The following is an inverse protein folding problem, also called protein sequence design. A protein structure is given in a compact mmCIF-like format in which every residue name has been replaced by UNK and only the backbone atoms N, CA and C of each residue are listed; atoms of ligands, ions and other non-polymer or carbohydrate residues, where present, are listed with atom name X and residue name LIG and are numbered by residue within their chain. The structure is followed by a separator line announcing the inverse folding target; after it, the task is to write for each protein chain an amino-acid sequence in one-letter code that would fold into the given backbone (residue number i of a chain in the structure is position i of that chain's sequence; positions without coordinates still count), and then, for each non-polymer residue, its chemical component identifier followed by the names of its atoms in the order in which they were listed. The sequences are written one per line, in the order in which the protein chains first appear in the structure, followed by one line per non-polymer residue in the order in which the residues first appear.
data_IF_861145562468
#
_entry.id   IF_861145562468
#
_cell.length_a   1.000
_cell.length_b   1.000
_cell.length_c   1.000
_cell.angle_alpha   90.00
_cell.angle_beta   90.00
_cell.angle_gamma   90.00
#
_symmetry.space_group_name_H-M   'P 1'
#
loop_
_entity.id
_entity.type
_entity.pdbx_description
1 polymer ?
#
# COMPACT_ATOMS: atom_id res chain seq x y z
N UNK A 1 16.20 -1.04 21.85
CA UNK A 1 15.49 -0.08 21.13
C UNK A 1 16.05 0.44 19.64
N UNK A 2 14.89 1.08 18.85
CA UNK A 2 15.53 1.06 17.32
C UNK A 2 16.31 2.12 17.45
N UNK A 3 17.33 2.54 16.41
CA UNK A 3 18.28 3.34 16.17
C UNK A 3 17.93 4.90 15.56
N UNK A 4 16.97 4.33 15.01
CA UNK A 4 16.34 5.53 14.50
C UNK A 4 15.54 6.31 15.05
N UNK A 5 14.82 7.93 14.99
CA UNK A 5 13.99 8.50 15.30
C UNK A 5 13.01 8.60 14.64
N UNK A 6 13.27 8.56 13.66
CA UNK A 6 12.02 9.24 12.22
C UNK A 6 11.86 7.59 11.46
N UNK A 7 10.99 6.95 11.04
CA UNK A 7 11.15 5.92 10.33
C UNK A 7 10.38 6.52 9.28
N UNK A 8 10.75 6.62 7.83
CA UNK A 8 10.09 6.69 6.63
C UNK A 8 10.23 5.91 5.87
N UNK A 9 9.70 4.96 4.68
CA UNK A 9 9.80 4.25 3.70
C UNK A 9 9.18 5.24 2.67
N UNK A 10 10.14 5.65 1.79
CA UNK A 10 10.54 6.61 0.53
C UNK A 10 10.74 6.07 -0.92
N UNK A 11 10.08 6.36 -1.96
CA UNK A 11 10.37 6.56 -3.36
C UNK A 11 11.94 7.29 -3.47
N UNK A 12 13.10 6.79 -3.47
CA UNK A 12 14.23 8.12 -4.10
C UNK A 12 14.28 8.60 -5.36
N UNK A 13 15.14 9.95 -5.71
CA UNK A 13 15.74 9.89 -6.95
C UNK A 13 16.39 8.79 -7.79
N UNK A 14 16.61 7.80 -7.00
CA UNK A 14 17.58 6.75 -7.87
C UNK A 14 16.53 6.02 -8.10
N UNK A 15 15.77 5.85 -8.18
CA UNK A 15 14.02 5.00 -8.38
C UNK A 15 14.09 3.95 -7.92
N UNK A 16 14.98 3.85 -6.11
CA UNK A 16 14.95 2.65 -5.35
C UNK A 16 13.39 2.97 -4.20
N UNK A 17 13.29 2.05 -3.88
CA UNK A 17 12.55 2.15 -2.67
C UNK A 17 13.84 1.69 -1.07
N UNK A 18 13.22 3.03 -0.38
CA UNK A 18 14.21 2.85 1.04
C UNK A 18 13.10 2.64 1.84
N UNK A 19 14.03 2.26 3.56
CA UNK A 19 13.44 2.68 4.98
C UNK A 19 14.68 3.88 4.92
N UNK A 20 14.25 4.41 5.73
CA UNK A 20 15.48 6.00 6.66
C UNK A 20 14.82 6.31 7.59
N UNK A 21 15.53 7.04 7.99
CA UNK A 21 15.42 8.07 9.29
C UNK A 21 15.43 9.35 8.71
N UNK A 22 14.39 10.18 8.79
CA UNK A 22 14.14 11.32 7.98
C UNK A 22 14.98 12.22 8.58
N UNK A 23 15.96 12.96 8.00
CA UNK A 23 16.63 14.62 8.41
C UNK A 23 15.20 15.66 8.26
N UNK A 24 15.08 16.26 9.29
CA UNK A 24 14.25 17.51 8.77
C UNK A 24 14.92 18.74 9.39
N UNK A 25 14.56 20.15 8.67
CA UNK A 25 15.33 21.13 8.80
C UNK A 25 15.26 21.55 10.45
N UNK A 26 15.55 22.31 10.84
CA UNK A 26 16.07 22.60 12.33
C UNK A 26 14.43 23.50 12.83
N UNK A 27 14.15 22.94 13.76
CA UNK A 27 12.89 22.91 14.32
C UNK A 27 11.77 22.64 14.24
N UNK A 28 11.74 21.98 12.68
CA UNK A 28 10.34 21.17 11.83
C UNK A 28 10.07 19.99 13.01
N UNK A 29 8.98 19.52 12.91
CA UNK A 29 8.68 18.44 13.36
C UNK A 29 7.69 17.84 12.15
N UNK A 30 7.39 18.30 11.28
CA UNK A 30 6.58 17.32 10.26
C UNK A 30 7.29 16.81 9.26
N UNK A 31 7.33 15.05 9.54
CA UNK A 31 7.88 14.45 8.35
C UNK A 31 7.94 14.74 6.51
N UNK A 32 6.77 14.92 6.56
CA UNK A 32 6.24 15.32 5.31
C UNK A 32 7.30 16.74 4.61
N UNK A 33 7.91 17.23 5.11
CA UNK A 33 8.85 18.03 4.94
C UNK A 33 10.00 17.57 5.02
N UNK A 34 10.58 16.41 4.96
CA UNK A 34 11.85 15.77 4.95
C UNK A 34 11.86 15.79 3.41
N UNK A 35 12.78 15.85 3.47
CA UNK A 35 13.79 15.82 2.00
C UNK A 35 15.39 14.80 1.54
N UNK A 36 15.56 14.83 2.58
CA UNK A 36 16.24 13.27 2.65
C UNK A 36 16.13 12.55 3.82
N UNK A 37 16.91 11.12 3.60
CA UNK A 37 16.78 10.37 4.90
C UNK A 37 18.22 9.66 4.60
N UNK A 38 18.62 9.17 6.72
CA UNK A 38 19.80 8.62 6.34
C UNK A 38 19.04 6.97 5.94
N UNK A 39 19.79 6.15 5.21
CA UNK A 39 19.26 4.68 4.76
C UNK A 39 19.57 3.77 5.99
N UNK A 40 18.42 3.03 5.92
CA UNK A 40 18.29 2.10 6.84
C UNK A 40 18.45 0.70 5.89
N UNK A 41 18.96 -0.29 7.01
CA UNK A 41 19.59 -1.63 6.38
C UNK A 41 18.89 -2.41 7.26
N UNK A 42 18.21 -3.87 7.21
CA UNK A 42 17.82 -4.89 7.58
C UNK A 42 16.61 -4.92 8.56
N UNK A 43 15.97 -5.27 9.48
CA UNK A 43 14.44 -5.49 9.65
C UNK A 43 14.66 -4.35 10.91
N UNK A 44 13.15 -3.43 9.98
CA UNK A 44 13.47 -2.46 10.88
C UNK A 44 12.32 -2.58 12.23
N UNK A 45 11.90 -3.43 12.83
CA UNK A 45 11.51 -4.33 14.06
C UNK A 45 12.24 -5.02 14.88
N UNK A 46 13.34 -5.51 13.87
CA UNK A 46 14.46 -6.75 14.32
C UNK A 46 15.77 -5.96 13.91
N UNK A 47 17.27 -6.58 13.81
CA UNK A 47 18.29 -5.93 13.53
C UNK A 47 18.55 -5.08 12.46
N UNK A 48 18.88 -3.78 12.73
CA UNK A 48 18.83 -2.98 11.35
C UNK A 48 19.95 -1.96 11.78
N UNK A 49 20.49 -1.32 10.95
CA UNK A 49 21.51 -0.14 11.12
C UNK A 49 21.24 0.77 10.63
N UNK A 50 21.62 1.81 11.01
CA UNK A 50 21.11 3.79 10.26
C UNK A 50 22.48 4.04 9.77
N UNK A 51 22.44 3.85 8.43
CA UNK A 51 23.87 4.42 7.69
C UNK A 51 24.25 5.49 7.31
N UNK A 52 25.48 5.94 7.26
CA UNK A 52 25.96 6.98 6.82
C UNK A 52 25.38 7.33 5.49
N UNK A 53 24.74 6.43 4.42
CA UNK A 53 24.46 6.99 3.29
C UNK A 53 23.31 7.74 3.14
N UNK A 54 23.14 9.09 2.79
CA UNK A 54 21.95 9.92 2.49
C UNK A 54 21.65 10.01 1.52
N UNK A 55 20.17 9.63 1.30
CA UNK A 55 19.23 9.61 -0.20
C UNK A 55 18.01 10.80 0.10
N UNK A 56 18.34 11.15 -1.08
CA UNK A 56 17.57 12.68 -1.47
C UNK A 56 15.75 11.56 -1.61
N UNK A 57 14.82 12.61 -0.86
CA UNK A 57 13.58 11.53 -1.14
C UNK A 57 12.49 12.05 -2.22
N UNK A 58 12.24 11.19 -3.15
CA UNK A 58 11.05 11.64 -4.14
C UNK A 58 9.89 11.95 -3.93
N UNK A 59 9.44 10.66 -3.49
CA UNK A 59 8.02 10.21 -2.73
C UNK A 59 7.88 10.14 -1.64
N UNK A 60 7.01 10.01 -0.44
CA UNK A 60 6.58 9.70 0.75
C UNK A 60 6.07 8.22 0.71
N UNK A 61 5.91 7.20 0.65
CA UNK A 61 5.41 6.41 0.58
C UNK A 61 4.44 5.92 2.45
N UNK A 62 3.29 4.78 2.28
CA UNK A 62 2.71 4.26 3.53
C UNK A 62 4.14 3.91 4.69
N UNK A 63 4.42 4.26 5.46
CA UNK A 63 5.40 4.19 6.59
C UNK A 63 5.86 2.72 6.54
N UNK A 64 4.96 1.93 6.33
CA UNK A 64 5.63 0.43 6.55
C UNK A 64 5.05 0.13 4.85
N UNK A 65 5.94 -0.91 4.38
CA UNK A 65 5.47 -2.02 3.19
C UNK A 65 4.25 -3.18 3.96
N UNK A 66 3.43 -3.36 2.60
CA UNK A 66 2.47 -4.36 2.89
C UNK A 66 2.43 -5.55 3.85
N UNK A 67 3.70 -6.12 3.25
CA UNK A 67 4.24 -7.13 3.67
C UNK A 67 4.46 -7.26 5.27
N UNK A 68 5.04 -6.20 5.46
CA UNK A 68 5.68 -5.60 6.93
C UNK A 68 4.54 -5.30 8.24
N UNK A 69 3.16 -5.26 7.34
CA UNK A 69 1.92 -4.86 8.38
C UNK A 69 1.32 -6.12 9.24
N UNK A 70 1.34 -6.04 10.33
CA UNK A 70 0.33 -6.84 10.63
C UNK A 70 -1.41 -6.90 10.42
N UNK A 71 -1.97 -6.71 11.80
CA UNK A 71 -3.00 -5.96 11.50
C UNK A 71 -3.89 -4.92 11.58
N UNK A 72 -4.70 -4.28 11.11
CA UNK A 72 -5.12 -3.30 11.05
C UNK A 72 -6.21 -2.89 12.07
N UNK A 73 -6.15 -2.89 13.20
CA UNK A 73 -7.03 -2.96 14.76
C UNK A 73 -7.42 -1.74 14.65
N UNK A 74 -8.46 -0.95 14.64
CA UNK A 74 -9.21 0.73 15.13
C UNK A 74 -10.23 0.61 16.23
N UNK A 75 -9.81 1.01 16.82
CA UNK A 75 -11.36 1.42 18.29
C UNK A 75 -12.50 2.74 17.65
N UNK A 76 -13.27 2.54 17.65
CA UNK A 76 -14.23 3.52 17.34
C UNK A 76 -14.65 4.12 18.93
N UNK A 77 -15.42 5.55 18.69
CA UNK A 77 -15.98 5.94 20.07
C UNK A 77 -14.53 6.27 21.34
N UNK A 78 -13.57 6.72 20.84
CA UNK A 78 -12.63 6.55 21.74
C UNK A 78 -12.23 8.33 22.55
N UNK A 79 -13.05 8.99 22.05
CA UNK A 79 -12.84 10.24 22.15
C UNK A 79 -14.55 10.93 23.34
N UNK A 80 -14.35 11.61 24.44
CA UNK A 80 -14.96 12.09 25.20
C UNK A 80 -16.32 12.85 24.45
N UNK A 81 -15.87 13.97 23.75
CA UNK A 81 -16.50 15.04 23.20
C UNK A 81 -17.08 13.89 21.46
N UNK A 82 -16.24 12.93 21.03
CA UNK A 82 -16.94 12.66 20.21
C UNK A 82 -18.00 11.80 20.39
N UNK A 83 -18.30 10.97 21.67
CA UNK A 83 -19.09 9.95 21.77
C UNK A 83 -20.61 10.86 22.13
N UNK A 84 -20.42 12.06 22.78
CA UNK A 84 -20.84 13.19 22.81
C UNK A 84 -22.40 13.68 21.52
N UNK A 85 -20.88 13.82 20.67
CA UNK A 85 -21.49 14.50 19.61
C UNK A 85 -22.41 13.75 18.66
N UNK A 86 -22.09 12.49 18.74
CA UNK A 86 -22.43 11.19 18.14
C UNK A 86 -23.94 10.87 18.68
N UNK A 87 -24.22 11.24 19.90
CA UNK A 87 -25.01 10.99 21.18
C UNK A 87 -25.22 9.25 21.18
N UNK A 88 -23.67 8.92 21.37
CA UNK A 88 -23.66 7.29 21.91
C UNK A 88 -23.24 7.45 23.10
N UNK A 89 -23.95 6.28 23.49
CA UNK A 89 -23.32 6.35 25.05
C UNK A 89 -21.28 5.93 25.60
N UNK A 90 -21.07 6.38 26.17
CA UNK A 90 -19.18 6.57 26.79
C UNK A 90 -18.99 4.97 26.58
N UNK A 91 -18.35 4.58 25.88
CA UNK A 91 -18.23 2.91 25.98
C UNK A 91 -17.52 2.74 27.86
N UNK A 92 -17.85 1.91 27.99
CA UNK A 92 -17.07 1.09 29.27
C UNK A 92 -15.98 0.02 28.89
N UNK A 93 -15.84 -0.35 27.59
CA UNK A 93 -14.38 -0.98 27.18
C UNK A 93 -14.21 -0.63 25.76
N UNK A 94 -12.77 -0.86 25.03
CA UNK A 94 -12.62 -0.50 23.62
C UNK A 94 -13.56 -1.27 22.70
N UNK A 95 -14.08 -0.50 21.92
CA UNK A 95 -15.06 -0.83 20.72
C UNK A 95 -14.25 -1.29 19.76
N UNK A 96 -13.29 -2.36 19.66
CA UNK A 96 -12.67 -2.69 18.05
C UNK A 96 -13.46 -3.46 17.61
N UNK A 97 -12.99 -3.04 15.94
CA UNK A 97 -12.95 -2.99 14.58
C UNK A 97 -11.60 -3.25 14.09
N UNK A 98 -11.68 -4.26 12.68
CA UNK A 98 -10.49 -4.23 12.06
C UNK A 98 -10.84 -3.84 10.28
N UNK A 99 -9.70 -3.25 9.70
CA UNK A 99 -9.55 -2.74 8.50
C UNK A 99 -8.95 -4.01 7.78
N UNK A 100 -8.77 -4.33 6.78
CA UNK A 100 -8.36 -5.41 6.02
C UNK A 100 -6.78 -4.36 5.71
N UNK A 101 -5.65 -5.45 5.52
CA UNK A 101 -4.75 -4.32 5.26
C UNK A 101 -4.20 -3.74 3.51
N UNK A 102 -5.47 -4.36 2.93
CA UNK A 102 -5.39 -3.43 1.41
C UNK A 102 -6.27 -1.82 1.70
N UNK A 103 -7.15 -1.70 2.00
CA UNK A 103 -7.14 -0.65 3.21
C UNK A 103 -6.07 0.54 3.54
N UNK A 104 -5.24 0.21 3.49
CA UNK A 104 -3.82 1.15 3.97
C UNK A 104 -3.73 1.52 2.92
N UNK A 105 -2.90 3.18 2.46
CA UNK A 105 -2.21 4.43 1.61
C UNK A 105 -1.80 5.31 2.29
N UNK A 106 -0.56 5.67 1.12
CA UNK A 106 0.38 6.35 1.81
C UNK A 106 -0.14 8.04 1.68
N UNK A 107 0.80 8.62 1.88
CA UNK A 107 0.50 10.01 3.07
C UNK A 107 0.26 10.85 1.70
N UNK A 108 0.47 10.86 0.80
CA UNK A 108 -0.05 11.46 -0.88
C UNK A 108 -1.03 10.73 -2.02
N UNK A 109 -1.16 9.28 -1.38
CA UNK A 109 -2.00 8.39 -2.55
C UNK A 109 -3.69 9.27 -2.36
N UNK A 110 -4.47 8.75 -3.63
CA UNK A 110 -5.39 9.51 -2.94
C UNK A 110 -6.82 8.62 -2.60
N UNK A 111 -7.51 9.15 -1.77
CA UNK A 111 -8.58 7.80 -1.45
C UNK A 111 -9.49 7.74 -2.54
N UNK A 112 -9.58 6.34 -2.89
CA UNK A 112 -10.82 6.17 -4.19
C UNK A 112 -11.90 5.65 -3.43
N UNK A 113 -13.13 6.22 -4.03
CA UNK A 113 -14.56 5.97 -3.71
C UNK A 113 -14.65 4.98 -4.86
N UNK A 114 -15.22 3.72 -4.43
CA UNK A 114 -16.14 2.95 -5.28
C UNK A 114 -17.34 3.08 -5.74
N UNK A 115 -17.75 2.57 -6.53
CA UNK A 115 -19.21 2.69 -6.94
C UNK A 115 -19.94 2.65 -5.82
N UNK A 116 -20.14 1.45 -5.35
CA UNK A 116 -21.05 1.01 -3.91
C UNK A 116 -20.91 2.16 -2.63
N UNK A 117 -19.93 2.85 -2.36
CA UNK A 117 -19.60 3.84 -1.64
C UNK A 117 -19.70 5.16 -2.51
N UNK A 118 -20.55 5.29 -3.52
CA UNK A 118 -20.57 6.60 -3.71
C UNK A 118 -22.46 6.81 -3.83
N UNK A 119 -22.79 5.84 -3.20
CA UNK A 119 -24.23 5.86 -2.78
C UNK A 119 -24.78 6.50 -1.64
N UNK A 120 -25.74 7.40 -1.51
CA UNK A 120 -25.87 7.91 -0.25
C UNK A 120 -25.55 8.79 0.59
N UNK A 121 -24.54 9.45 0.14
CA UNK A 121 -23.82 10.57 0.52
C UNK A 121 -23.31 10.66 1.77
N UNK A 122 -22.40 9.88 2.30
CA UNK A 122 -22.14 9.95 3.69
C UNK A 122 -20.58 9.47 4.16
N UNK A 123 -19.78 9.81 3.48
CA UNK A 123 -18.34 9.47 3.31
C UNK A 123 -17.89 10.77 4.38
N UNK A 124 -16.93 9.71 5.20
CA UNK A 124 -16.04 10.85 6.41
C UNK A 124 -15.25 11.02 6.34
N UNK A 125 -14.26 11.63 7.17
CA UNK A 125 -13.05 11.79 7.76
C UNK A 125 -13.04 11.24 8.81
N UNK A 126 -11.80 11.02 9.32
CA UNK A 126 -12.00 10.61 11.08
C UNK A 126 -10.13 10.85 11.24
N UNK A 127 -9.64 11.88 11.45
CA UNK A 127 -7.71 11.80 11.74
C UNK A 127 -7.72 10.92 13.82
N UNK A 128 -7.19 10.47 13.34
CA UNK A 128 -6.29 9.38 14.21
C UNK A 128 -5.03 9.15 14.75
N UNK A 129 -4.66 9.29 16.07
CA UNK A 129 -2.80 8.96 16.34
C UNK A 129 -3.27 6.88 15.93
N UNK A 130 -2.30 7.06 15.38
CA UNK A 130 -1.64 5.71 15.15
C UNK A 130 -0.43 4.70 15.54
N UNK A 131 -0.92 3.93 16.56
CA UNK A 131 -0.30 3.72 16.89
C UNK A 131 1.06 2.25 16.51
N UNK A 132 2.06 1.87 16.31
CA UNK A 132 2.68 1.03 15.89
C UNK A 132 3.33 -0.36 16.34
N UNK A 133 2.90 -1.16 17.00
CA UNK A 133 3.93 -2.31 17.29
C UNK A 133 5.16 -2.58 16.90
N UNK A 134 6.39 -2.60 17.90
CA UNK A 134 7.56 -3.00 17.30
C UNK A 134 7.95 -4.32 17.99
N UNK A 135 7.25 -4.56 19.34
CA UNK A 135 7.47 -6.11 19.71
C UNK A 135 6.00 -6.94 19.68
N UNK A 136 6.61 -8.09 19.78
CA UNK A 136 5.42 -9.71 19.87
C UNK A 136 4.72 -8.93 21.91
N UNK A 137 3.23 -8.52 21.99
CA UNK A 137 2.68 -8.21 23.29
C UNK A 137 1.71 -9.37 23.20
N UNK A 138 1.48 -9.65 24.38
CA UNK A 138 0.65 -11.05 24.42
C UNK A 138 0.41 -10.73 26.55
N UNK A 139 -1.27 -10.53 26.82
CA UNK A 139 -1.01 -10.13 28.39
C UNK A 139 -0.06 -9.11 29.01
N UNK A 140 0.20 -8.19 28.46
CA UNK A 140 0.94 -6.93 28.97
C UNK A 140 0.26 -6.08 29.77
N UNK A 141 0.97 -5.55 30.82
CA UNK A 141 0.40 -4.83 31.97
C UNK A 141 0.21 -2.97 31.36
N UNK A 142 -0.35 -2.00 31.72
CA UNK A 142 -0.62 -1.23 31.05
C UNK A 142 0.84 0.11 31.54
N UNK A 143 1.66 -0.76 32.23
CA UNK A 143 2.60 -0.20 33.14
C UNK A 143 3.65 -0.45 31.85
N UNK A 144 3.91 -1.59 31.47
CA UNK A 144 4.63 -2.25 30.20
C UNK A 144 4.26 -1.61 29.00
N UNK A 145 3.50 -1.57 28.57
CA UNK A 145 2.63 -1.43 27.59
C UNK A 145 3.40 -0.60 26.63
N UNK A 146 4.50 0.60 27.03
CA UNK A 146 5.36 1.50 26.04
C UNK A 146 6.19 0.97 25.19
N UNK A 147 6.77 -0.10 25.87
CA UNK A 147 7.79 -1.11 25.33
C UNK A 147 7.91 -1.73 24.72
N UNK A 148 6.17 -1.91 23.76
CA UNK A 148 6.26 -2.70 22.86
C UNK A 148 5.79 -2.07 21.99
N UNK A 149 5.92 -1.08 21.63
CA UNK A 149 5.47 0.00 20.83
C UNK A 149 6.97 0.59 19.93
N UNK A 150 6.65 0.62 18.55
CA UNK A 150 8.49 0.80 17.77
C UNK A 150 8.02 2.55 18.12
N UNK A 151 6.36 3.29 17.58
CA UNK A 151 6.09 4.68 18.04
C UNK A 151 4.95 4.78 17.26
N UNK A 152 4.79 5.93 16.20
CA UNK A 152 3.23 6.94 16.73
C UNK A 152 3.49 7.50 15.04
N UNK A 153 2.54 7.64 14.47
CA UNK A 153 1.83 8.02 13.22
C UNK A 153 0.57 8.53 13.27
N UNK A 154 0.41 9.25 12.05
CA UNK A 154 -0.87 9.54 12.05
C UNK A 154 -1.83 9.10 10.93
N UNK A 155 -3.45 9.08 11.16
CA UNK A 155 -3.82 8.22 9.88
C UNK A 155 -5.26 9.04 10.01
N UNK A 156 -6.42 9.04 9.04
CA UNK A 156 -7.52 9.23 8.36
C UNK A 156 -8.53 7.63 8.43
N UNK A 157 -9.06 7.48 9.53
CA UNK A 157 -9.88 6.70 9.18
C UNK A 157 -11.50 6.69 8.65
N UNK A 158 -11.27 6.57 6.87
CA UNK A 158 -12.09 7.16 6.01
C UNK A 158 -13.49 5.97 6.30
N UNK A 159 -14.55 6.69 6.21
CA UNK A 159 -15.65 5.86 6.71
C UNK A 159 -17.26 6.58 5.47
N UNK A 160 -17.72 5.67 6.00
CA UNK A 160 -19.07 5.50 4.89
C UNK A 160 -20.29 5.24 5.98
N UNK A 161 -20.60 6.04 6.67
CA UNK A 161 -21.91 5.93 7.92
C UNK A 161 -23.29 5.07 7.16
N UNK A 162 -23.69 5.43 6.34
CA UNK A 162 -24.38 4.43 5.69
C UNK A 162 -24.34 2.72 5.98
N UNK A 163 -22.84 2.58 5.21
CA UNK A 163 -22.55 1.10 4.95
C UNK A 163 -22.14 0.64 6.63
N UNK A 164 -21.51 1.40 7.17
CA UNK A 164 -20.80 1.65 8.79
C UNK A 164 -22.12 1.09 9.90
N UNK A 165 -23.22 1.66 9.68
CA UNK A 165 -24.62 1.79 11.02
C UNK A 165 -25.48 0.77 10.23
N UNK A 166 -26.03 1.27 8.99
CA UNK A 166 -27.07 0.64 8.14
C UNK A 166 -27.03 -1.05 7.55
N UNK A 167 -26.11 -0.86 6.81
CA UNK A 167 -25.89 -1.83 5.25
C UNK A 167 -24.68 -2.83 5.77
N UNK A 168 -23.87 -2.54 7.40
CA UNK A 168 -22.80 -3.73 7.32
C UNK A 168 -23.61 -4.45 8.36
N UNK A 169 -24.59 -4.17 8.81
CA UNK A 169 -25.78 -5.32 9.86
C UNK A 169 -24.80 -4.99 11.03
N UNK A 170 -24.62 -4.28 11.57
CA UNK A 170 -23.89 -3.71 13.19
C UNK A 170 -22.41 -3.99 12.82
N UNK A 171 -21.68 -4.34 12.22
CA UNK A 171 -20.18 -4.08 11.94
C UNK A 171 -19.81 -3.08 11.19
N UNK A 172 -18.80 -2.67 11.93
CA UNK A 172 -18.07 -1.12 11.45
C UNK A 172 -17.34 -1.19 10.36
N UNK A 173 -16.92 -2.38 10.02
CA UNK A 173 -15.33 -3.12 8.91
C UNK A 173 -15.95 -2.39 7.66
N UNK A 174 -17.34 -3.25 7.38
CA UNK A 174 -17.50 -3.17 6.05
C UNK A 174 -17.94 -1.67 5.21
N UNK A 175 -18.22 -0.33 6.35
CA UNK A 175 -18.36 0.98 6.17
C UNK A 175 -17.40 1.49 5.80
N UNK A 176 -15.90 0.88 6.24
CA UNK A 176 -14.25 1.26 6.37
C UNK A 176 -13.34 0.68 5.41
N UNK A 177 -13.51 -0.04 5.63
CA UNK A 177 -12.60 -1.10 4.94
C UNK A 177 -12.69 -1.51 3.36
N UNK A 178 -13.00 -0.07 2.54
CA UNK A 178 -12.44 0.16 1.48
C UNK A 178 -11.11 0.33 0.87
N UNK A 179 -10.41 0.17 0.13
CA UNK A 179 -9.33 -0.03 -0.68
C UNK A 179 -8.66 1.40 -0.39
N UNK A 180 -7.32 1.71 0.29
CA UNK A 180 -7.12 3.36 0.49
C UNK A 180 -7.95 3.97 1.17
N UNK A 181 -8.69 3.49 2.70
CA UNK A 181 -9.25 3.99 2.93
C UNK A 181 -9.07 4.39 4.92
N UNK A 182 -7.47 3.58 4.59
CA UNK A 182 -6.88 3.74 5.74
C UNK A 182 -5.22 4.69 5.67
N UNK A 183 -5.49 6.23 4.76
CA UNK A 183 -4.24 6.59 4.58
C UNK A 183 -3.84 6.66 5.63
N UNK A 184 -2.55 6.56 6.22
CA UNK A 184 -1.26 6.88 7.45
C UNK A 184 -0.08 7.47 6.91
N UNK A 185 0.64 8.11 7.85
CA UNK A 185 2.18 9.03 7.94
C UNK A 185 2.39 9.96 8.15
N UNK A 186 3.13 11.08 7.86
CA UNK A 186 3.82 10.67 6.93
C UNK A 186 5.01 9.42 6.67
N UNK A 187 5.00 9.24 7.96
CA UNK A 187 6.29 8.05 8.82
C UNK A 187 5.33 7.66 10.20
N UNK A 188 6.99 7.11 10.93
CA UNK A 188 6.72 6.76 12.32
C UNK A 188 7.77 7.51 12.94
N UNK A 189 7.48 8.34 14.05
CA UNK A 189 7.97 8.91 15.24
C UNK A 189 8.31 7.77 16.12
N UNK A 190 9.61 7.06 17.01
CA UNK A 190 9.41 6.29 17.47
C UNK A 190 8.52 6.74 19.08
N UNK A 191 8.94 6.33 19.77
CA UNK A 191 8.01 6.55 21.45
C UNK A 191 9.47 7.42 22.32
N UNK A 192 10.04 7.65 21.71
CA UNK A 192 11.69 7.86 22.85
C UNK A 192 11.95 9.22 22.19
N UNK A 193 11.85 9.63 20.65
CA UNK A 193 11.40 10.69 19.82
C UNK A 193 10.44 11.82 20.03
N UNK A 194 9.15 10.78 20.62
CA UNK A 194 7.65 11.97 20.77
C UNK A 194 7.74 11.26 22.52
N UNK A 195 7.63 12.83 23.29
CA UNK A 195 8.02 12.79 24.80
C UNK A 195 6.35 12.33 25.17
N UNK A 196 5.41 13.09 24.80
CA UNK A 196 4.26 12.01 25.42
C UNK A 196 3.16 12.29 24.09
N UNK A 197 3.17 10.94 24.16
CA UNK A 197 1.73 10.80 22.68
C UNK A 197 0.69 10.78 23.16
N UNK A 198 0.01 10.82 24.44
CA UNK A 198 -1.61 10.95 25.06
C UNK A 198 -1.67 12.31 25.04
N UNK A 199 -0.82 13.57 25.10
CA UNK A 199 -0.77 15.19 25.15
C UNK A 199 -0.37 15.45 23.89
N UNK A 200 -1.09 15.39 22.82
CA UNK A 200 -0.96 15.76 21.15
C UNK A 200 -1.74 16.61 20.65
N UNK A 201 -1.60 17.70 20.25
CA UNK A 201 -2.55 18.26 19.49
C UNK A 201 -2.93 17.30 18.08
N UNK A 202 -4.11 17.18 17.54
CA UNK A 202 -4.28 16.43 16.22
C UNK A 202 -5.57 17.13 15.99
N UNK A 203 -5.63 17.03 14.79
CA UNK A 203 -6.73 17.76 13.49
C UNK A 203 -7.02 16.82 12.32
N UNK A 204 -8.43 17.91 11.65
CA UNK A 204 -8.39 17.69 9.78
C UNK A 204 -8.83 19.12 9.65
N UNK A 205 -8.19 18.92 8.47
CA UNK A 205 -8.54 20.10 7.14
C UNK A 205 -9.24 19.68 6.31
N UNK A 206 -10.47 19.95 5.57
CA UNK A 206 -10.88 19.63 4.68
C UNK A 206 -10.89 21.18 3.53
N UNK A 207 -10.24 21.02 2.77
CA UNK A 207 -10.24 21.88 1.50
C UNK A 207 -9.36 23.50 2.23
N UNK A 208 -8.05 22.94 3.24
CA UNK A 208 -7.69 23.92 4.10
C UNK A 208 -8.49 24.85 5.23
N UNK A 209 -9.85 24.19 5.49
CA UNK A 209 -10.59 24.35 6.63
C UNK A 209 -10.68 23.60 7.97
N UNK A 210 -10.36 23.64 9.13
CA UNK A 210 -10.42 23.28 10.09
C UNK A 210 -11.62 22.27 10.36
N UNK A 211 -11.32 21.37 10.26
CA UNK A 211 -13.39 20.38 10.44
C UNK A 211 -12.74 20.03 12.14
N UNK A 212 -11.64 19.50 12.50
CA UNK A 212 -11.20 18.50 13.58
C UNK A 212 -10.29 19.48 13.85
N UNK A 213 -10.04 19.37 15.56
CA UNK A 213 -8.87 20.18 16.31
C UNK A 213 -8.96 20.02 17.91
N UNK A 214 -8.81 18.64 18.20
CA UNK A 214 -8.79 17.81 19.49
C UNK A 214 -7.26 17.58 19.88
N UNK A 215 -7.11 17.21 21.13
CA UNK A 215 -6.03 16.58 21.55
C UNK A 215 -5.97 15.01 21.91
N UNK A 216 -4.94 14.24 22.21
CA UNK A 216 -4.90 12.77 22.37
C UNK A 216 -5.09 12.51 23.76
N UNK A 217 -5.22 13.90 25.00
CA UNK A 217 -5.83 13.41 25.87
C UNK A 217 -7.07 13.56 26.30
N UNK A 218 -8.00 13.53 24.81
CA UNK A 218 -9.23 13.34 25.50
C UNK A 218 -9.47 11.78 25.21
N UNK A 219 -9.01 10.86 24.87
CA UNK A 219 -8.91 9.74 24.85
C UNK A 219 -9.96 8.92 25.69
N UNK A 220 -10.73 8.12 25.76
CA UNK A 220 -11.41 7.71 26.80
C UNK A 220 -10.15 6.33 27.53
N UNK A 221 -10.09 5.63 26.35
CA UNK A 221 -8.87 4.44 26.77
C UNK A 221 -7.84 5.21 25.79
N UNK A 222 -6.66 5.57 26.60
CA UNK A 222 -5.69 6.05 25.95
C UNK A 222 -4.14 5.03 25.83
N UNK A 223 -2.87 5.20 25.24
CA UNK A 223 -2.54 3.83 24.57
C UNK A 223 -2.16 3.38 25.35
N UNK A 224 -1.99 3.35 26.68
CA UNK A 224 -1.56 2.23 27.34
C UNK A 224 -2.40 1.22 27.81
N UNK A 225 -3.60 1.77 27.94
CA UNK A 225 -4.57 1.04 28.15
C UNK A 225 -5.23 0.06 27.09
N UNK A 226 -5.30 0.38 25.80
CA UNK A 226 -5.57 0.84 24.67
C UNK A 226 -4.31 -1.08 24.59
N UNK A 227 -3.23 -0.81 24.46
CA UNK A 227 -2.12 -1.80 23.93
C UNK A 227 -2.17 -3.02 25.40
N UNK A 228 -2.27 -2.72 26.42
CA UNK A 228 -2.32 -3.80 27.67
C UNK A 228 -4.09 -4.50 27.35
N UNK A 229 -5.09 -3.73 26.88
CA UNK A 229 -6.48 -4.29 26.86
C UNK A 229 -6.60 -5.17 25.43
N UNK A 230 -5.98 -4.77 24.32
CA UNK A 230 -5.55 -5.30 23.20
C UNK A 230 -4.96 -6.92 23.21
N UNK A 231 -4.18 -6.60 24.29
CA UNK A 231 -3.02 -7.65 24.19
C UNK A 231 -3.72 -8.60 24.87
N UNK A 232 -4.75 -8.66 25.69
CA UNK A 232 -5.18 -9.72 26.52
C UNK A 232 -5.93 -11.16 25.60
N UNK A 233 -5.46 -12.25 25.67
CA UNK A 233 -5.51 -13.82 25.15
C UNK A 233 -5.86 -13.33 23.63
N UNK A 234 -5.23 -11.99 22.87
CA UNK A 234 -4.63 -12.00 21.65
C UNK A 234 -3.18 -11.36 21.48
N UNK A 235 -2.51 -11.94 21.06
CA UNK A 235 -1.07 -11.22 20.61
C UNK A 235 -1.26 -10.16 19.32
N UNK A 236 -0.11 -9.06 20.06
CA UNK A 236 0.26 -8.09 19.19
C UNK A 236 1.26 -8.39 18.75
N UNK A 237 1.38 -8.38 17.26
CA UNK A 237 2.78 -8.59 16.60
C UNK A 237 3.50 -7.41 16.53
N UNK A 238 5.15 -7.54 15.92
CA UNK A 238 5.29 -6.54 15.59
C UNK A 238 4.76 -6.27 13.92
N UNK A 239 5.03 -4.43 14.02
CA UNK A 239 3.65 -3.72 12.40
C UNK A 239 1.80 -4.51 12.24
N UNK A 240 1.83 -4.64 13.49
CA UNK A 240 0.26 -4.19 13.89
C UNK A 240 0.27 -2.68 14.10
N UNK A 241 -1.00 -1.79 13.24
CA UNK A 241 -1.69 -0.59 13.10
C UNK A 241 -2.54 -0.85 13.85
N UNK A 242 -2.50 0.08 15.15
CA UNK A 242 -3.94 0.38 16.23
C UNK A 242 -3.78 2.13 15.91
N UNK A 243 -5.34 2.20 15.18
CA UNK A 243 -6.22 3.14 14.65
C UNK A 243 -6.94 3.95 16.30
N UNK A 244 -6.68 4.66 16.60
CA UNK A 244 -6.96 5.10 18.18
C UNK A 244 -7.93 5.95 18.65
N UNK A 245 -9.11 5.68 17.35
CA UNK A 245 -10.35 6.96 17.47
C UNK A 245 -10.06 8.11 17.09
N UNK A 246 -10.95 9.00 16.75
CA UNK A 246 -11.03 10.42 16.36
C UNK A 246 -11.89 10.82 16.71
N UNK A 247 -11.06 12.09 17.22
CA UNK A 247 -12.28 12.81 17.79
C UNK A 247 -13.33 13.56 17.91
N UNK A 248 -13.77 14.33 17.96
CA UNK A 248 -15.50 15.23 17.64
C UNK A 248 -14.75 16.13 16.29
N UNK A 249 -15.79 16.35 15.52
CA UNK A 249 -15.88 17.45 14.73
C UNK A 249 -16.19 16.25 13.15
N UNK A 250 -16.30 15.02 13.28
CA UNK A 250 -16.42 14.25 12.10
C UNK A 250 -18.15 14.99 11.59
N UNK A 251 -18.15 14.75 10.08
CA UNK A 251 -18.90 15.04 9.41
C UNK A 251 -20.28 14.93 9.79
N UNK A 252 -20.37 13.60 10.07
CA UNK A 252 -21.82 13.28 10.75
C UNK A 252 -22.38 14.13 12.15
N UNK A 253 -21.21 14.66 12.56
CA UNK A 253 -20.97 15.44 13.94
C UNK A 253 -21.89 16.72 14.22
N UNK A 254 -21.72 16.88 12.54
CA UNK A 254 -21.90 18.66 12.02
C UNK A 254 -24.25 19.06 11.53
N UNK A 255 -24.33 19.96 11.76
CA UNK A 255 -25.75 20.21 11.80
C UNK A 255 -25.41 21.38 11.00
N UNK A 256 -25.62 21.33 9.58
CA UNK A 256 -26.06 20.31 8.59
C UNK A 256 -24.59 19.30 8.90
N UNK A 257 -25.25 18.14 8.64
CA UNK A 257 -23.19 17.14 8.26
C UNK A 257 -22.58 17.77 7.15
N UNK A 258 -21.26 17.71 7.83
CA UNK A 258 -20.62 17.78 6.31
C UNK A 258 -19.70 16.46 5.63
N UNK A 259 -20.06 16.03 4.73
CA UNK A 259 -19.49 14.73 3.54
C UNK A 259 -18.35 15.24 2.91
N UNK A 260 -17.72 14.09 2.65
CA UNK A 260 -16.42 13.97 1.72
C UNK A 260 -17.30 14.00 0.40
N UNK A 261 -16.41 15.28 -1.00
CA UNK A 261 -16.79 14.59 -2.01
C UNK A 261 -16.03 14.56 -3.15
N UNK A 262 -16.40 14.39 -4.87
CA UNK A 262 -15.13 14.83 -5.15
C UNK A 262 -13.95 15.32 -5.44
N UNK A 263 -13.20 15.15 -5.71
CA UNK A 263 -12.16 16.41 -5.89
C UNK A 263 -11.32 17.05 -4.28
N UNK A 264 -12.81 16.41 -3.34
CA UNK A 264 -11.96 17.24 -1.93
C UNK A 264 -10.75 16.77 -1.07
N UNK A 265 -9.87 17.85 -0.67
CA UNK A 265 -8.50 17.35 0.14
C UNK A 265 -8.92 17.24 1.10
N UNK A 266 -8.53 16.44 1.54
CA UNK A 266 -8.68 16.18 3.53
C UNK A 266 -6.33 15.81 3.60
N UNK A 267 -6.52 17.11 4.88
CA UNK A 267 -5.74 17.14 5.27
C UNK A 267 -5.67 16.50 6.58
N UNK A 268 -4.98 15.37 7.27
CA UNK A 268 -4.57 15.32 8.63
C UNK A 268 -3.39 15.31 9.14
N UNK A 269 -3.58 15.56 10.61
CA UNK A 269 -2.40 15.94 11.27
C UNK A 269 -2.76 15.92 12.63
N UNK A 270 -0.93 15.10 13.12
CA UNK A 270 -0.57 15.13 14.43
C UNK A 270 0.52 15.74 14.92
N UNK A 271 0.87 16.62 16.08
CA UNK A 271 2.08 17.27 16.45
C UNK A 271 3.12 16.56 17.07
N UNK A 272 4.42 16.80 16.73
CA UNK A 272 5.37 16.25 16.87
C UNK A 272 5.64 15.30 15.60
N UNK A 273 4.73 15.00 14.61
CA UNK A 273 5.02 13.59 14.41
C UNK A 273 4.33 14.00 11.93
N UNK A 274 3.88 14.97 11.59
CA UNK A 274 3.20 15.72 10.84
C UNK A 274 2.06 15.58 9.84
N UNK A 275 2.01 15.95 9.01
CA UNK A 275 0.36 15.64 8.66
C UNK A 275 0.62 14.81 7.28
N UNK A 276 -0.78 14.18 7.10
CA UNK A 276 -0.84 13.73 5.51
C UNK A 276 -1.75 14.03 4.85
N UNK A 277 -1.62 14.49 3.39
CA UNK A 277 -2.65 14.85 2.67
C UNK A 277 -3.63 14.17 1.30
N UNK A 278 -4.31 13.64 1.57
CA UNK A 278 -5.02 12.84 0.47
C UNK A 278 -6.23 13.40 -0.41
N UNK A 279 -6.55 13.36 -1.64
CA UNK A 279 -7.88 13.71 -2.51
C UNK A 279 -8.36 12.89 -2.55
N UNK A 280 -10.15 12.97 -2.61
CA UNK A 280 -11.11 12.44 -2.71
C UNK A 280 -11.09 11.82 -4.13
N UNK A 281 -11.01 10.98 -4.71
CA UNK A 281 -11.74 10.64 -6.08
C UNK A 281 -12.88 9.56 -6.56
N UNK A 282 -13.72 10.13 -6.99
CA UNK A 282 -14.55 9.33 -7.38
C UNK A 282 -14.56 8.80 -8.67
N UNK A 283 -13.98 7.51 -9.32
CA UNK A 283 -13.66 7.05 -10.52
C UNK A 283 -13.35 5.64 -10.46
N UNK A 284 -14.02 4.77 -11.73
CA UNK A 284 -13.64 3.38 -11.95
C UNK A 284 -12.69 2.54 -11.47
N UNK A 285 -13.16 1.54 -11.14
CA UNK A 285 -12.35 0.36 -10.89
C UNK A 285 -10.39 0.22 -10.93
N UNK A 286 -9.83 1.19 -11.67
CA UNK A 286 -8.77 1.63 -11.95
C UNK A 286 -7.88 2.89 -11.57
N UNK A 287 -8.22 3.32 -10.23
CA UNK A 287 -7.43 4.36 -9.48
C UNK A 287 -6.46 3.61 -9.22
N UNK A 288 -5.05 4.28 -9.51
CA UNK A 288 -3.86 4.04 -9.30
C UNK A 288 -3.40 3.93 -7.70
N UNK A 289 -3.73 3.13 -6.89
CA UNK A 289 -3.10 3.03 -5.38
C UNK A 289 -1.91 2.81 -5.89
N UNK A 290 -0.97 3.15 -5.19
CA UNK A 290 0.86 2.99 -5.57
C UNK A 290 0.75 2.14 -4.33
N UNK A 291 -0.28 0.88 -4.32
CA UNK A 291 0.95 -0.16 -3.57
C UNK A 291 2.14 -0.45 -3.89
N UNK A 292 3.09 0.36 -3.64
CA UNK A 292 4.44 -0.23 -3.78
C UNK A 292 4.77 -1.35 -3.80
N UNK A 293 4.54 -2.27 -4.88
CA UNK A 293 5.28 -3.59 -4.84
C UNK A 293 6.27 -3.46 -4.29
N UNK A 294 6.82 -4.85 -3.59
CA UNK A 294 7.86 -4.87 -3.03
C UNK A 294 9.15 -4.63 -3.83
N UNK A 295 10.42 -3.92 -3.55
CA UNK A 295 11.60 -4.07 -4.32
C UNK A 295 11.91 -4.79 -4.11
N UNK A 296 12.60 -5.75 -4.92
CA UNK A 296 14.05 -6.68 -4.08
C UNK A 296 15.06 -6.05 -3.82
N UNK A 297 15.06 -6.49 -2.27
CA UNK A 297 16.15 -5.94 -1.81
C UNK A 297 17.39 -7.17 -2.45
N UNK A 298 18.95 -6.32 -3.06
CA UNK A 298 19.98 -6.60 -3.10
C UNK A 298 20.96 -5.96 -3.12
N UNK A 299 21.73 -6.04 -2.77
CA UNK A 299 23.43 -5.06 -2.35
C UNK A 299 23.96 -4.28 -3.58
N UNK A 300 24.03 -3.28 -3.90
CA UNK A 300 24.68 -2.85 -4.82
C UNK A 300 26.02 -2.59 -4.53
N UNK A 301 27.10 -3.61 -5.72
CA UNK A 301 28.27 -3.29 -5.79
C UNK A 301 28.31 -2.36 -6.71
N UNK A 302 28.88 -1.64 -7.01
CA UNK A 302 28.91 -0.86 -7.88
C UNK A 302 29.21 -0.89 -9.51
N UNK A 303 28.70 -0.23 -10.18
CA UNK A 303 28.50 -0.74 -11.60
C UNK A 303 29.13 0.41 -12.75
N UNK A 304 29.53 -0.03 -13.42
CA UNK A 304 30.65 0.97 -14.10
C UNK A 304 29.78 1.69 -15.40
N UNK A 305 29.54 2.91 -15.75
CA UNK A 305 29.31 3.78 -16.60
C UNK A 305 30.05 3.26 -18.20
N UNK A 306 28.84 2.86 -19.04
CA UNK A 306 29.83 2.48 -20.37
C UNK A 306 28.72 3.15 -21.16
N UNK A 307 28.84 3.96 -22.14
CA UNK A 307 28.70 4.83 -23.14
C UNK A 307 28.77 3.79 -23.89
N UNK A 308 27.44 3.52 -24.78
CA UNK A 308 27.46 2.49 -26.17
C UNK A 308 26.19 2.45 -26.71
N UNK A 309 25.99 2.93 -27.76
CA UNK A 309 25.24 2.60 -29.14
C UNK A 309 25.05 1.11 -29.10
N UNK A 310 23.65 1.06 -29.36
CA UNK A 310 22.81 -0.40 -29.28
C UNK A 310 22.83 -0.70 -31.37
N UNK A 311 23.82 -1.28 -31.68
CA UNK A 311 23.36 -1.86 -32.80
C UNK A 311 22.89 -3.24 -32.48
N UNK A 312 21.72 -3.47 -32.84
CA UNK A 312 21.21 -4.98 -33.33
C UNK A 312 20.92 -6.13 -32.64
N UNK A 313 20.07 -6.42 -31.73
CA UNK A 313 19.45 -7.24 -30.68
C UNK A 313 18.64 -7.52 -30.48
N UNK A 314 17.87 -8.38 -30.05
CA UNK A 314 15.88 -8.34 -29.44
C UNK A 314 16.07 -9.41 -28.24
N UNK A 315 14.73 -9.00 -27.71
CA UNK A 315 14.64 -10.13 -26.19
C UNK A 315 13.42 -10.87 -26.32
N UNK A 316 13.76 -11.77 -25.61
CA UNK A 316 12.37 -12.99 -25.77
C UNK A 316 11.43 -13.38 -24.39
N UNK A 317 10.38 -13.64 -24.43
CA UNK A 317 9.13 -13.94 -23.45
C UNK A 317 9.18 -15.30 -23.26
N UNK A 318 9.31 -16.27 -22.34
CA UNK A 318 8.49 -17.73 -22.18
C UNK A 318 7.60 -17.46 -21.08
N UNK A 319 6.56 -18.82 -21.52
CA UNK A 319 5.59 -18.30 -20.59
C UNK A 319 4.75 -19.92 -20.27
N UNK A 320 4.81 -20.69 -19.41
CA UNK A 320 3.93 -21.70 -19.13
C UNK A 320 2.75 -21.91 -18.09
N UNK A 321 1.84 -22.43 -18.67
CA UNK A 321 0.23 -22.93 -17.93
C UNK A 321 0.72 -24.19 -17.18
N UNK A 322 0.18 -24.53 -15.85
CA UNK A 322 -0.22 -25.63 -15.50
C UNK A 322 -1.50 -26.30 -15.15
N UNK A 323 -2.06 -27.04 -15.56
CA UNK A 323 -3.54 -27.46 -14.86
C UNK A 323 -3.57 -28.11 -13.89
N UNK A 324 -3.45 -27.47 -12.75
CA UNK A 324 -4.17 -27.72 -11.69
C UNK A 324 -5.30 -28.27 -11.59
N UNK A 325 -5.48 -29.39 -11.67
CA UNK A 325 -7.05 -30.17 -11.64
C UNK A 325 -7.75 -29.25 -10.47
N UNK A 326 -9.10 -28.02 -11.01
CA UNK A 326 -10.05 -27.44 -10.35
C UNK A 326 -10.52 -26.50 -10.91
N UNK A 327 -11.87 -26.80 -11.74
CA UNK A 327 -13.09 -26.33 -11.97
C UNK A 327 -12.98 -24.63 -12.55
N UNK A 328 -12.98 -24.66 -13.67
CA UNK A 328 -13.84 -23.38 -14.42
C UNK A 328 -13.33 -22.08 -13.90
N UNK A 329 -11.96 -21.33 -14.42
CA UNK A 329 -12.59 -20.07 -15.10
C UNK A 329 -11.67 -18.95 -14.61
N UNK A 330 -10.48 -20.03 -13.94
CA UNK A 330 -8.84 -18.62 -13.23
C UNK A 330 -7.79 -19.78 -13.97
N UNK A 331 -6.95 -20.03 -14.59
CA UNK A 331 -5.67 -20.60 -14.79
C UNK A 331 -4.75 -19.80 -14.09
N UNK A 332 -3.97 -20.43 -13.44
CA UNK A 332 -2.49 -19.94 -12.76
C UNK A 332 -1.52 -20.11 -13.74
N UNK A 333 -0.59 -18.95 -14.17
CA UNK A 333 0.28 -18.73 -14.75
C UNK A 333 1.08 -18.23 -14.26
N UNK A 334 3.22 -18.56 -14.98
CA UNK A 334 4.11 -18.21 -14.38
C UNK A 334 5.05 -17.71 -15.64
N UNK A 335 5.05 -16.58 -15.48
CA UNK A 335 6.19 -15.95 -16.60
C UNK A 335 7.56 -15.90 -16.08
N UNK A 336 8.17 -16.07 -17.04
CA UNK A 336 9.87 -16.22 -16.78
C UNK A 336 10.59 -15.37 -18.24
N UNK A 337 11.47 -14.35 -17.90
CA UNK A 337 11.89 -13.72 -18.73
C UNK A 337 13.73 -13.84 -18.34
N UNK A 338 14.24 -14.26 -19.43
CA UNK A 338 16.09 -14.41 -19.32
C UNK A 338 16.76 -13.75 -20.78
N UNK A 339 17.70 -13.80 -20.29
CA UNK A 339 18.49 -12.63 -21.58
C UNK A 339 19.37 -14.01 -22.64
N UNK A 340 20.16 -12.77 -23.40
CA UNK A 340 20.56 -13.73 -24.61
C UNK A 340 21.84 -14.73 -24.23
N UNK A 341 22.26 -14.72 -22.89
CA UNK A 341 22.47 -15.86 -22.22
C UNK A 341 21.93 -16.65 -21.24
N UNK A 342 20.79 -17.08 -21.88
CA UNK A 342 19.55 -18.04 -20.95
C UNK A 342 19.83 -17.28 -19.49
N UNK A 343 20.08 -16.54 -18.90
CA UNK A 343 19.98 -16.13 -17.69
C UNK A 343 18.43 -15.42 -17.16
N UNK A 344 18.32 -16.13 -15.80
CA UNK A 344 16.65 -15.51 -15.46
C UNK A 344 17.15 -14.11 -14.84
N UNK A 345 16.45 -13.12 -16.23
CA UNK A 345 16.37 -11.77 -15.50
C UNK A 345 15.47 -11.07 -15.06
N UNK A 346 13.86 -11.79 -15.18
CA UNK A 346 12.74 -11.57 -14.62
C UNK A 346 11.39 -12.76 -14.52
N UNK A 347 11.38 -12.78 -13.40
CA UNK A 347 9.92 -13.52 -12.99
C UNK A 347 8.96 -13.55 -12.68
N UNK A 348 8.08 -13.69 -12.71
CA UNK A 348 6.80 -13.64 -11.96
C UNK A 348 5.42 -14.72 -12.01
N UNK A 349 5.80 -15.30 -10.85
CA UNK A 349 4.38 -16.63 -10.43
C UNK A 349 3.52 -16.25 -10.06
N UNK A 350 2.36 -17.37 -10.47
CA UNK A 350 0.77 -17.10 -9.66
C UNK A 350 0.37 -16.64 -10.20
N UNK A 351 -0.06 -15.92 -11.48
CA UNK A 351 -0.67 -14.66 -11.91
C UNK A 351 -1.86 -15.00 -12.41
N UNK A 352 -3.27 -14.64 -11.96
CA UNK A 352 -4.41 -15.11 -12.06
C UNK A 352 -5.14 -14.09 -12.22
N UNK A 353 -6.52 -14.31 -13.96
CA UNK A 353 -6.98 -13.77 -14.48
C UNK A 353 -7.08 -12.79 -15.36
N UNK A 354 -7.24 -11.69 -16.21
CA UNK A 354 -7.65 -10.86 -17.14
C UNK A 354 -6.37 -9.55 -16.34
N UNK A 355 -4.84 -9.24 -17.43
CA UNK A 355 -3.94 -8.35 -17.09
C UNK A 355 -2.90 -8.28 -17.77
N UNK A 356 -2.62 -6.64 -17.40
CA UNK A 356 -1.55 -6.16 -18.48
C UNK A 356 -0.73 -6.22 -17.16
N UNK A 357 0.58 -6.98 -17.78
CA UNK A 357 1.93 -7.21 -16.98
C UNK A 357 2.76 -6.40 -17.61
N UNK A 358 3.84 -5.18 -16.87
CA UNK A 358 4.22 -4.26 -17.25
C UNK A 358 5.99 -5.09 -16.79
N UNK A 359 6.98 -5.31 -18.01
CA UNK A 359 8.00 -5.98 -17.64
C UNK A 359 9.19 -4.72 -18.51
N UNK A 360 9.93 -4.39 -17.44
CA UNK A 360 10.95 -3.96 -17.82
C UNK A 360 12.51 -4.40 -17.55
N UNK A 361 13.34 -4.39 -19.26
CA UNK A 361 14.62 -4.88 -19.17
C UNK A 361 15.54 -4.31 -19.62
N UNK A 362 16.56 -3.72 -18.82
CA UNK A 362 17.26 -2.79 -19.54
C UNK A 362 17.23 -1.54 -19.67
N UNK A 363 16.22 -0.85 -19.68
CA UNK A 363 15.40 0.54 -20.09
C UNK A 363 14.27 0.52 -21.26
N UNK A 364 13.93 -0.98 -21.37
CA UNK A 364 12.98 -0.95 -22.80
C UNK A 364 12.03 -1.46 -21.88
N UNK A 365 10.50 -0.63 -22.08
CA UNK A 365 9.66 -1.18 -21.43
C UNK A 365 8.38 -2.17 -22.42
N UNK A 366 7.95 -3.19 -21.70
CA UNK A 366 7.35 -4.33 -22.16
C UNK A 366 5.82 -4.63 -21.56
N UNK A 367 4.98 -4.49 -22.85
CA UNK A 367 3.72 -4.58 -22.49
C UNK A 367 3.02 -5.82 -22.82
N UNK A 368 2.99 -6.45 -21.94
CA UNK A 368 2.58 -8.42 -22.03
C UNK A 368 0.57 -7.47 -21.48
N UNK A 369 0.10 -7.92 -22.75
CA UNK A 369 -1.73 -8.35 -22.26
C UNK A 369 -2.32 -9.29 -22.41
N UNK A 370 -2.54 -10.04 -21.35
CA UNK A 370 -3.38 -11.38 -21.46
C UNK A 370 -5.33 -11.03 -21.21
N UNK A 371 -5.45 -11.79 -21.82
CA UNK A 371 -7.16 -11.74 -22.33
C UNK A 371 -7.46 -12.84 -21.87
N UNK A 372 -8.40 -13.28 -21.03
CA UNK A 372 -8.81 -14.58 -21.27
C UNK A 372 -10.59 -14.96 -21.29
N UNK A 373 -10.92 -13.26 -21.55
CA UNK A 373 -12.81 -13.11 -21.86
C UNK A 373 -13.33 -13.78 -23.07
N UNK A 374 -13.84 -14.83 -23.05
CA UNK A 374 -15.00 -14.31 -23.94
C UNK A 374 -15.37 -15.19 -25.55
N UNK A 375 -14.19 -16.43 -26.01
CA UNK A 375 -14.45 -17.24 -26.82
C UNK A 375 -13.95 -18.32 -26.05
N UNK A 376 -14.26 -19.52 -26.40
CA UNK A 376 -14.54 -21.06 -25.76
C UNK A 376 -13.28 -21.51 -26.05
N UNK A 377 -12.22 -20.66 -26.18
CA UNK A 377 -10.69 -20.98 -26.34
C UNK A 377 -9.84 -19.94 -25.72
N UNK A 378 -8.88 -20.26 -24.93
CA UNK A 378 -7.26 -19.73 -24.11
C UNK A 378 -6.98 -18.76 -24.94
N UNK A 379 -6.39 -17.75 -25.16
CA UNK A 379 -6.18 -16.87 -26.41
C UNK A 379 -5.22 -16.01 -25.51
N UNK A 380 -3.96 -15.83 -25.72
CA UNK A 380 -2.95 -14.77 -25.25
C UNK A 380 -2.76 -13.96 -26.66
N UNK A 381 -2.19 -12.70 -26.15
CA UNK A 381 -1.73 -11.60 -27.48
C UNK A 381 -0.60 -10.88 -26.62
N UNK A 382 0.51 -10.53 -27.80
CA UNK A 382 1.42 -9.91 -27.24
C UNK A 382 1.83 -8.79 -28.25
N UNK A 383 1.84 -7.57 -27.15
CA UNK A 383 2.18 -6.34 -28.01
C UNK A 383 3.14 -5.58 -27.79
N UNK A 384 3.84 -4.54 -28.59
CA UNK A 384 5.02 -3.82 -28.27
C UNK A 384 4.37 -2.34 -29.08
N UNK A 385 3.93 -1.34 -27.51
CA UNK A 385 3.89 -0.17 -28.29
C UNK A 385 2.42 -0.01 -28.75
N UNK A 386 2.34 0.99 -29.32
CA UNK A 386 0.86 1.12 -29.58
C UNK A 386 0.03 -0.13 -31.36
N UNK A 387 1.36 -0.62 -31.44
CA UNK A 387 1.20 -1.99 -32.56
C UNK A 387 1.24 -3.44 -32.22
N UNK A 388 0.27 -3.76 -32.15
CA UNK A 388 -0.43 -5.64 -32.37
C UNK A 388 0.42 -6.33 -33.02
N UNK A 389 1.13 -7.52 -32.17
CA UNK A 389 2.41 -8.50 -32.85
C UNK A 389 1.52 -10.03 -33.25
N UNK A 390 0.30 -10.33 -33.15
CA UNK A 390 -0.30 -11.37 -33.48
C UNK A 390 -1.33 -11.55 -32.07
N UNK A 391 -2.25 -12.43 -32.38
CA UNK A 391 -3.03 -13.03 -31.73
C UNK A 391 -2.79 -14.62 -31.58
N UNK A 392 -2.73 -15.95 -30.68
CA UNK A 392 -2.72 -17.38 -30.77
C UNK A 392 -3.65 -17.82 -29.73
N UNK A 393 -4.09 -19.56 -30.46
CA UNK A 393 -5.35 -19.89 -29.62
C UNK A 393 -4.53 -21.06 -29.26
N UNK A 394 -4.98 -21.99 -28.07
CA UNK A 394 -4.71 -23.09 -27.15
C UNK A 394 -5.53 -24.53 -27.95
N UNK A 395 -4.52 -25.35 -27.76
CA UNK A 395 -4.57 -27.05 -28.98
C UNK A 395 -4.73 -27.13 -27.75
N UNK A 396 -6.06 -27.88 -27.38
CA UNK A 396 -6.32 -28.44 -25.73
C UNK A 396 -5.67 -30.14 -26.24
N UNK A 397 -5.30 -30.76 -27.50
CA UNK A 397 -4.82 -32.37 -27.79
C UNK A 397 -3.45 -32.18 -27.58
N UNK A 398 -2.64 -30.94 -27.79
CA UNK A 398 -0.97 -31.44 -27.26
C UNK A 398 -0.52 -30.20 -26.11
N UNK A 399 -1.75 -29.57 -25.59
CA UNK A 399 -1.22 -28.41 -24.28
C UNK A 399 -0.48 -27.08 -24.92
N UNK A 400 -0.85 -26.85 -25.63
CA UNK A 400 0.36 -25.62 -26.75
C UNK A 400 -0.47 -24.65 -27.25
N UNK A 401 -0.11 -23.34 -27.05
CA UNK A 401 -0.94 -22.34 -27.61
C UNK A 401 0.15 -21.77 -28.60
N UNK A 402 -0.11 -21.13 -30.04
CA UNK A 402 0.62 -21.20 -31.31
C UNK A 402 -0.52 -19.46 -31.86
N UNK A 403 0.63 -18.51 -32.28
CA UNK A 403 0.16 -17.30 -32.56
C UNK A 403 0.80 -17.43 -33.94
N UNK A 404 0.12 -16.71 -35.10
CA UNK A 404 0.92 -16.42 -36.57
C UNK A 404 1.12 -15.11 -36.77
N UNK A 405 2.31 -15.48 -37.54
CA UNK A 405 2.85 -14.04 -38.55
C UNK A 405 1.51 -13.30 -39.21
N UNK A 406 1.53 -12.17 -39.53
CA UNK A 406 0.43 -11.63 -40.65
C UNK A 406 1.85 -11.50 -41.24
N UNK A 407 1.66 -11.89 -42.69
CA UNK A 407 2.31 -11.05 -43.76
C UNK A 407 2.03 -12.09 -45.09
N UNK A 408 1.44 -11.42 -46.18
CA UNK A 408 1.18 -11.76 -47.30
C UNK A 408 1.80 -12.69 -47.94
N UNK A 409 1.21 -13.34 -49.02
CA UNK A 409 0.93 -14.63 -49.45
C UNK A 409 2.41 -14.59 -50.44
N UNK A 410 3.43 -15.61 -50.12
CA UNK A 410 3.70 -16.61 -50.80
C UNK A 410 5.25 -17.66 -50.19
N UNK A 411 5.02 -19.12 -50.31
CA UNK A 411 6.31 -20.24 -50.02
C UNK A 411 5.13 -21.39 -48.75
N UNK A 412 4.62 -22.48 -49.61
CA UNK A 412 5.07 -23.70 -48.87
C UNK A 412 5.73 -24.28 -47.48
N UNK A 413 5.18 -24.63 -46.59
CA UNK A 413 5.33 -26.29 -45.77
C UNK A 413 6.06 -25.67 -44.46
N UNK A 414 5.57 -26.17 -43.86
CA UNK A 414 5.85 -26.91 -42.45
C UNK A 414 6.59 -25.85 -41.14
N UNK A 415 5.91 -25.84 -39.98
CA UNK A 415 6.56 -25.73 -38.89
C UNK A 415 7.15 -24.45 -38.09
N UNK A 416 6.87 -23.74 -37.10
CA UNK A 416 7.82 -23.20 -36.35
C UNK A 416 7.39 -23.35 -34.96
N UNK A 417 8.45 -23.75 -33.84
CA UNK A 417 8.51 -23.80 -32.89
C UNK A 417 8.86 -22.96 -31.95
N UNK A 418 8.72 -22.52 -30.80
CA UNK A 418 9.62 -21.14 -29.75
C UNK A 418 10.56 -22.48 -29.14
N UNK A 419 11.99 -22.29 -29.86
CA UNK A 419 13.47 -21.91 -29.16
C UNK A 419 14.05 -21.18 -29.30
N UNK A 420 15.18 -21.10 -28.18
CA UNK A 420 15.43 -19.39 -28.31
C UNK A 420 17.05 -20.04 -27.87
N UNK A 421 17.49 -19.96 -29.19
CA UNK A 421 18.97 -20.25 -29.20
C UNK A 421 20.58 -19.34 -29.79
N UNK A 422 20.87 -19.69 -29.03
CA UNK A 422 22.09 -18.42 -28.88
C UNK A 422 23.66 -18.52 -29.86
N UNK A 423 23.29 -19.16 -31.19
CA UNK A 423 23.96 -19.61 -32.34
C UNK A 423 25.29 -18.30 -33.08
N UNK A 424 26.23 -18.14 -33.17
CA UNK A 424 27.03 -17.93 -33.87
C UNK A 424 27.15 -18.79 -35.31
N UNK A 425 26.98 -18.48 -36.15
CA UNK A 425 27.62 -19.01 -37.39
C UNK A 425 28.63 -17.94 -38.10
N UNK A 426 30.07 -18.83 -38.72
CA UNK A 426 30.95 -18.36 -39.08
C UNK A 426 30.59 -17.07 -40.36
#
# INVERSE_FOLDING_TARGET
MPSFSRLVRFLAKDDRIYYGDAILPDGETNIAKAKKAHVITGDVFGKHDVTDKVVDIRLLLSPLATEDVGTVRCLGLNYTQHAIETKMPIPKFPVLFYKPKTSLSGPSDPIPIPARAQTGHSLDYECELVIVIGKQALDVSEEDALDYVLGYSVGNDVSHREWQIKLGGGQWSLGKGFDGWAPYGPGIVTKDALKDAQNLNIWTKLNGETVQNSSTKDQIFGIKKTISFLSQGTTLEPGDLIFTGTPEGVGMGRNPPLWLKDGDVVEVGLEGVGSIINTVEFGSPNAKIYLAIAAPTQEAAEAPKINKRFNGGWCGVHVHTFDGENAKGSHEMNVWVYDGKQQLIWSKESIWGDGQLMAESEGFPLVLNINTHGLGDDVATFTYGDDAWGSGKWDSNNGRCSVGKQDSPSLTSSTVTVDLDCGFSC
#
